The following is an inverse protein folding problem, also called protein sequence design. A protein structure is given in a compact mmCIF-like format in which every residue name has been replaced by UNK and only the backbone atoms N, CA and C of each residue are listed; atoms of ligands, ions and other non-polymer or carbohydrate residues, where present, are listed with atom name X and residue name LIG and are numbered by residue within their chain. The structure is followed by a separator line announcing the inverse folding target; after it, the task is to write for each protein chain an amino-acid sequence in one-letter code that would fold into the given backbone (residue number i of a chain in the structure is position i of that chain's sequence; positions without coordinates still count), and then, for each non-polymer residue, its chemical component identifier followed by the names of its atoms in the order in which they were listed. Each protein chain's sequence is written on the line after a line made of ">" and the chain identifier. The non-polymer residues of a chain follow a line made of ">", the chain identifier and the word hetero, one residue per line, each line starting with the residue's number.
data_IF_281175775912
#
_entry.id   IF_281175775912
#
_cell.length_a   1.000
_cell.length_b   1.000
_cell.length_c   1.000
_cell.angle_alpha   90.00
_cell.angle_beta   90.00
_cell.angle_gamma   90.00
#
_symmetry.space_group_name_H-M   'P 1'
#
loop_
_entity.id
_entity.type
_entity.pdbx_description
1 polymer ?
#
# COMPACT_ATOMS: atom_id res chain seq x y z
N UNK A 1 -20.87 -12.06 25.06
CA UNK A 1 -20.76 -12.48 24.13
C UNK A 1 -19.71 -13.67 23.68
N UNK A 2 -20.00 -15.19 23.11
CA UNK A 2 -18.98 -16.05 23.14
C UNK A 2 -17.98 -15.72 22.18
N UNK A 3 -16.94 -16.68 21.66
CA UNK A 3 -15.93 -16.30 21.12
C UNK A 3 -16.75 -16.48 19.55
N UNK A 4 -17.64 -17.42 19.47
CA UNK A 4 -18.26 -17.93 18.03
C UNK A 4 -18.89 -16.81 17.68
N UNK A 5 -19.88 -16.10 18.75
CA UNK A 5 -20.57 -15.47 18.51
C UNK A 5 -19.59 -13.72 17.60
N UNK A 6 -18.43 -13.60 18.34
CA UNK A 6 -17.29 -12.59 17.23
C UNK A 6 -17.27 -13.12 16.44
N UNK A 7 -16.75 -14.16 16.21
CA UNK A 7 -16.46 -14.51 14.37
C UNK A 7 -17.19 -14.39 13.30
N UNK A 8 -18.76 -14.67 13.58
CA UNK A 8 -19.79 -14.42 12.84
C UNK A 8 -19.53 -13.07 12.22
N UNK A 9 -20.42 -12.30 13.51
CA UNK A 9 -20.53 -10.84 13.13
C UNK A 9 -18.88 -10.23 12.44
N UNK A 10 -18.04 -10.47 12.68
CA UNK A 10 -16.78 -9.93 11.72
C UNK A 10 -16.67 -10.32 10.57
N UNK A 11 -17.59 -11.61 9.94
CA UNK A 11 -17.18 -12.41 8.59
C UNK A 11 -18.60 -11.70 7.89
N UNK A 12 -19.41 -11.52 9.03
CA UNK A 12 -20.78 -11.18 7.65
C UNK A 12 -20.57 -9.23 7.65
N UNK A 13 -19.93 -8.69 8.60
CA UNK A 13 -19.60 -7.30 8.68
C UNK A 13 -18.50 -7.26 7.55
N UNK A 14 -17.53 -7.91 7.20
CA UNK A 14 -16.46 -7.85 6.10
C UNK A 14 -17.32 -8.67 4.61
N UNK A 15 -18.05 -9.27 4.78
CA UNK A 15 -18.86 -9.93 3.01
C UNK A 15 -19.59 -8.52 3.03
N UNK A 16 -20.53 -7.73 3.52
CA UNK A 16 -21.44 -6.62 3.18
C UNK A 16 -20.62 -5.16 3.05
N UNK A 17 -19.14 -5.23 3.35
CA UNK A 17 -18.24 -4.17 3.18
C UNK A 17 -17.38 -4.35 1.62
N UNK A 18 -17.30 -5.66 1.17
CA UNK A 18 -16.52 -6.29 0.03
C UNK A 18 -17.53 -5.56 -0.88
N UNK A 19 -18.80 -6.32 -0.60
CA UNK A 19 -19.86 -6.11 -1.99
C UNK A 19 -20.19 -4.81 -2.11
N UNK A 20 -20.60 -3.81 -1.18
CA UNK A 20 -20.95 -2.52 -0.97
C UNK A 20 -19.50 -1.10 -1.58
N UNK A 21 -18.36 -2.27 -1.28
CA UNK A 21 -17.37 -0.65 -1.57
C UNK A 21 -16.50 -1.19 -2.46
N UNK A 22 -16.81 -2.80 -2.71
CA UNK A 22 -15.72 -3.42 -3.97
C UNK A 22 -16.19 -4.07 -5.03
N UNK A 23 -18.00 -3.94 -4.69
CA UNK A 23 -18.74 -5.11 -5.97
C UNK A 23 -18.30 -6.58 -5.77
N UNK A 24 -17.58 -6.96 -4.62
CA UNK A 24 -17.26 -7.98 -4.33
C UNK A 24 -18.67 -8.74 -3.69
N UNK A 25 -19.57 -9.75 -4.63
CA UNK A 25 -20.32 -10.78 -4.19
C UNK A 25 -19.68 -12.42 -4.76
N UNK A 26 -20.43 -13.18 -4.06
CA UNK A 26 -19.79 -14.57 -4.29
C UNK A 26 -19.54 -14.93 -6.05
N UNK A 27 -20.91 -14.43 -6.77
CA UNK A 27 -21.00 -14.61 -8.38
C UNK A 27 -20.38 -13.98 -9.23
N UNK A 28 -19.90 -12.40 -8.83
CA UNK A 28 -19.25 -11.57 -9.25
C UNK A 28 -17.87 -12.11 -9.12
N UNK A 29 -17.12 -12.73 -7.36
CA UNK A 29 -15.72 -13.10 -7.21
C UNK A 29 -15.46 -14.30 -8.41
N UNK A 30 -16.68 -15.20 -8.76
CA UNK A 30 -16.22 -16.08 -9.01
C UNK A 30 -15.88 -15.78 -10.81
N UNK A 31 -16.90 -15.13 -11.39
CA UNK A 31 -16.65 -14.29 -13.11
C UNK A 31 -15.28 -13.39 -13.25
N UNK A 32 -15.08 -12.49 -12.65
CA UNK A 32 -14.41 -11.53 -12.26
C UNK A 32 -12.97 -12.65 -12.41
N UNK A 33 -12.76 -13.63 -11.40
CA UNK A 33 -11.42 -14.53 -11.37
C UNK A 33 -10.86 -14.90 -12.34
N UNK A 34 -12.60 -15.87 -13.24
CA UNK A 34 -12.28 -16.30 -14.33
C UNK A 34 -11.89 -15.81 -15.08
N UNK A 35 -12.54 -14.37 -15.67
CA UNK A 35 -12.32 -13.42 -16.72
C UNK A 35 -10.58 -12.85 -16.41
N UNK A 36 -10.36 -12.10 -15.27
CA UNK A 36 -8.72 -11.86 -15.21
C UNK A 36 -7.76 -12.79 -15.65
N UNK A 37 -8.38 -14.49 -15.34
CA UNK A 37 -7.44 -15.30 -15.51
C UNK A 37 -7.57 -15.77 -17.59
N UNK A 38 -8.35 -15.30 -18.10
CA UNK A 38 -8.10 -15.12 -19.22
C UNK A 38 -7.46 -13.84 -19.85
N UNK A 39 -8.05 -12.98 -19.12
CA UNK A 39 -7.45 -11.66 -19.68
C UNK A 39 -5.31 -12.28 -19.78
N UNK A 40 -5.07 -12.58 -18.61
CA UNK A 40 -3.34 -13.26 -18.23
C UNK A 40 -3.17 -13.81 -19.29
N UNK A 41 -3.86 -15.01 -19.82
CA UNK A 41 -4.23 -15.87 -20.73
C UNK A 41 -3.28 -15.00 -22.21
N UNK A 42 -5.02 -14.55 -22.34
CA UNK A 42 -4.54 -14.16 -23.66
C UNK A 42 -3.83 -12.82 -24.20
N UNK A 43 -3.11 -12.10 -22.99
CA UNK A 43 -2.33 -11.12 -22.80
C UNK A 43 -1.19 -11.10 -21.97
N UNK A 44 -0.09 -12.09 -21.92
CA UNK A 44 0.84 -12.42 -20.90
C UNK A 44 1.59 -11.38 -20.32
N UNK A 45 1.78 -11.48 -19.19
CA UNK A 45 2.74 -10.03 -18.20
C UNK A 45 3.92 -10.88 -18.22
N UNK A 46 4.66 -10.03 -19.53
CA UNK A 46 6.19 -10.59 -19.58
C UNK A 46 7.09 -10.84 -18.36
N UNK A 47 6.41 -9.57 -17.21
CA UNK A 47 7.65 -9.60 -16.04
C UNK A 47 6.71 -10.07 -15.04
N UNK A 48 6.15 -11.28 -15.01
CA UNK A 48 5.07 -11.91 -13.98
C UNK A 48 4.82 -13.28 -14.32
N UNK A 49 5.24 -14.22 -13.72
CA UNK A 49 5.07 -15.77 -13.57
C UNK A 49 3.72 -15.73 -13.17
N UNK A 50 3.28 -16.65 -14.43
CA UNK A 50 1.22 -16.77 -14.40
C UNK A 50 0.85 -17.87 -13.05
N UNK A 51 1.37 -18.37 -12.68
CA UNK A 51 1.30 -19.18 -10.91
C UNK A 51 1.95 -18.27 -10.53
N UNK A 52 2.66 -17.50 -9.75
CA UNK A 52 2.41 -16.43 -8.74
C UNK A 52 1.33 -15.49 -9.28
N UNK A 53 0.92 -14.88 -10.41
CA UNK A 53 0.05 -14.25 -11.20
C UNK A 53 -1.60 -14.65 -10.44
N UNK A 54 -1.80 -15.74 -10.62
CA UNK A 54 -3.03 -16.31 -9.94
C UNK A 54 -2.89 -16.18 -8.65
N UNK A 55 -2.21 -16.50 -7.75
CA UNK A 55 -2.04 -16.06 -6.45
C UNK A 55 -2.57 -14.72 -5.98
N UNK A 56 -1.96 -13.67 -6.64
CA UNK A 56 -2.35 -12.26 -6.14
C UNK A 56 -3.59 -11.97 -7.40
N UNK A 57 -4.19 -12.42 -7.97
CA UNK A 57 -5.81 -11.79 -8.69
C UNK A 57 -6.26 -11.03 -7.68
N UNK A 58 -6.54 -11.66 -6.53
CA UNK A 58 -8.01 -11.10 -5.59
C UNK A 58 -7.70 -9.79 -5.03
N UNK A 59 -6.17 -9.63 -4.76
CA UNK A 59 -5.68 -8.54 -3.85
C UNK A 59 -6.07 -7.27 -5.19
N UNK A 60 -5.61 -7.75 -6.44
CA UNK A 60 -5.76 -6.60 -7.68
C UNK A 60 -7.17 -6.32 -8.17
N UNK A 61 -8.05 -7.01 -7.97
CA UNK A 61 -9.57 -7.35 -7.97
C UNK A 61 -10.07 -6.51 -6.84
N UNK A 62 -9.52 -6.61 -5.66
CA UNK A 62 -10.24 -5.94 -4.82
C UNK A 62 -9.79 -4.33 -4.61
N UNK A 63 -8.36 -4.32 -4.98
CA UNK A 63 -7.92 -2.99 -5.52
C UNK A 63 -8.75 -2.00 -6.36
N UNK A 64 -9.24 -2.99 -7.10
CA UNK A 64 -9.55 -2.13 -8.16
C UNK A 64 -11.54 -2.46 -8.58
N UNK A 65 -12.04 -2.76 -7.32
CA UNK A 65 -13.51 -2.71 -6.86
C UNK A 65 -14.01 -4.23 -7.92
N UNK A 66 -13.42 -5.12 -8.25
CA UNK A 66 -13.88 -6.21 -8.98
C UNK A 66 -13.90 -5.95 -9.98
N UNK A 67 -12.99 -4.76 -11.03
CA UNK A 67 -13.17 -5.02 -12.38
C UNK A 67 -11.87 -5.54 -13.00
N UNK A 68 -12.06 -6.55 -13.70
CA UNK A 68 -11.05 -7.55 -14.28
C UNK A 68 -10.13 -6.66 -14.99
N UNK A 69 -10.69 -5.63 -16.17
CA UNK A 69 -9.55 -4.86 -17.12
C UNK A 69 -8.93 -3.80 -16.12
N UNK A 70 -9.41 -3.06 -15.17
CA UNK A 70 -8.80 -2.31 -14.30
C UNK A 70 -7.65 -3.01 -13.51
N UNK A 71 -8.13 -4.18 -13.30
CA UNK A 71 -6.98 -5.29 -12.16
C UNK A 71 -6.09 -5.71 -13.47
N UNK A 72 -6.18 -5.81 -13.97
CA UNK A 72 -5.24 -6.16 -15.45
C UNK A 72 -4.25 -4.90 -15.59
N UNK A 73 -4.40 -3.72 -15.85
CA UNK A 73 -4.21 -2.52 -16.19
C UNK A 73 -3.11 -2.69 -14.75
N UNK A 74 -3.78 -2.56 -13.75
CA UNK A 74 -2.96 -2.50 -12.18
C UNK A 74 -2.14 -3.39 -12.52
N UNK A 75 -1.97 -4.34 -12.83
CA UNK A 75 -0.86 -5.47 -13.28
C UNK A 75 -0.11 -5.44 -13.50
N UNK A 76 0.05 -5.02 -15.28
CA UNK A 76 0.38 -5.06 -16.42
C UNK A 76 1.16 -3.36 -16.42
N UNK A 77 0.27 -2.51 -16.92
CA UNK A 77 1.20 -1.42 -17.83
C UNK A 77 0.98 -0.30 -16.74
N UNK A 78 0.47 -0.09 -15.38
CA UNK A 78 -0.15 1.37 -14.91
C UNK A 78 0.33 0.90 -13.96
N UNK A 79 0.57 0.35 -13.13
CA UNK A 79 0.44 -0.27 -11.62
C UNK A 79 1.83 -0.68 -11.14
N UNK A 80 1.73 -1.82 -10.54
CA UNK A 80 2.66 -2.60 -10.43
C UNK A 80 3.94 -2.95 -10.71
N UNK A 81 3.93 -3.73 -11.82
CA UNK A 81 4.91 -3.42 -12.73
C UNK A 81 5.95 -2.93 -13.47
N UNK A 82 5.25 -1.51 -13.56
CA UNK A 82 5.76 -0.65 -14.46
C UNK A 82 6.56 -0.05 -13.30
N UNK A 83 6.15 0.39 -11.88
CA UNK A 83 6.54 0.66 -10.78
C UNK A 83 7.57 0.18 -10.35
N UNK A 84 7.82 -1.57 -10.40
CA UNK A 84 8.86 -2.46 -10.86
C UNK A 84 10.31 -1.83 -11.52
N UNK A 85 9.68 -1.59 -12.29
CA UNK A 85 10.47 -1.32 -13.57
C UNK A 85 11.04 0.15 -13.59
N UNK A 86 10.59 0.99 -13.01
CA UNK A 86 10.67 2.59 -13.08
C UNK A 86 11.80 2.52 -11.77
N UNK A 87 11.35 1.97 -10.86
CA UNK A 87 12.20 1.82 -9.04
C UNK A 87 12.70 0.81 -8.41
N UNK A 88 13.44 0.20 -9.36
CA UNK A 88 14.01 -1.33 -9.15
C UNK A 88 14.99 -0.74 -7.46
N UNK A 89 15.22 -0.10 -7.32
CA UNK A 89 16.28 0.32 -6.06
C UNK A 89 15.08 0.00 -5.16
N UNK A 90 13.59 -0.05 -5.31
CA UNK A 90 12.50 -0.15 -3.77
C UNK A 90 11.63 -1.18 -3.90
N UNK A 91 11.91 -2.33 -5.08
CA UNK A 91 11.06 -2.93 -5.34
C UNK A 91 11.92 -4.34 -5.53
N UNK A 92 12.84 -4.71 -6.51
CA UNK A 92 13.54 -5.37 -6.81
C UNK A 92 14.04 -6.75 -5.63
N UNK A 93 14.14 -7.50 -5.02
CA UNK A 93 14.28 -8.58 -4.54
C UNK A 93 14.51 -8.15 -2.67
N UNK A 94 14.10 -7.27 -2.27
CA UNK A 94 13.82 -6.65 -0.76
C UNK A 94 13.19 -8.40 0.22
N UNK A 95 14.54 -8.87 1.00
CA UNK A 95 14.53 -10.08 1.64
C UNK A 95 14.04 -9.45 2.87
N UNK A 96 13.82 -10.01 4.23
CA UNK A 96 13.72 -10.22 5.36
C UNK A 96 14.42 -9.44 6.33
N UNK A 97 15.79 -9.95 5.85
CA UNK A 97 17.34 -9.78 6.52
C UNK A 97 17.29 -8.17 6.47
N UNK A 98 17.07 -7.60 4.64
CA UNK A 98 17.44 -6.29 4.37
C UNK A 98 16.94 -5.30 5.34
N UNK A 99 15.53 -5.51 5.52
CA UNK A 99 14.49 -4.45 6.52
C UNK A 99 14.37 -4.74 7.58
N UNK A 100 14.46 -6.29 8.24
CA UNK A 100 14.94 -6.64 9.95
C UNK A 100 15.24 -5.20 10.67
N UNK A 101 16.48 -5.31 10.54
CA UNK A 101 17.27 -3.99 11.47
C UNK A 101 16.01 -2.38 11.51
N UNK A 102 15.82 -2.40 11.08
CA UNK A 102 14.88 -1.14 10.66
C UNK A 102 13.39 -1.20 11.71
N UNK A 103 12.85 -2.36 10.44
CA UNK A 103 11.79 -2.77 10.93
C UNK A 103 11.57 -3.18 12.75
N UNK A 104 12.46 -4.01 13.33
CA UNK A 104 12.42 -4.04 14.80
C UNK A 104 12.51 -2.93 15.69
N UNK A 105 12.98 -1.52 14.59
CA UNK A 105 12.94 -0.12 15.29
C UNK A 105 11.70 0.59 15.04
N UNK A 106 10.86 -0.47 14.41
CA UNK A 106 9.57 0.39 14.62
C UNK A 106 9.58 1.28 12.93
N UNK A 107 10.63 1.05 11.82
CA UNK A 107 10.69 1.84 10.95
C UNK A 107 10.86 0.93 9.30
N UNK A 108 9.48 0.90 8.63
CA UNK A 108 8.37 1.43 9.06
C UNK A 108 7.55 0.44 10.09
N UNK A 109 6.82 0.93 11.26
CA UNK A 109 5.66 0.09 12.16
C UNK A 109 4.75 -0.24 12.08
N UNK A 110 4.00 -1.53 12.18
CA UNK A 110 2.80 -1.91 12.11
C UNK A 110 2.20 -1.77 13.57
N UNK A 111 0.79 -1.34 13.92
CA UNK A 111 0.33 -1.24 14.78
C UNK A 111 -0.35 -2.97 15.25
N UNK A 112 -0.18 -3.27 16.39
CA UNK A 112 -0.88 -4.70 16.64
C UNK A 112 -2.34 -4.50 16.40
N UNK A 113 -3.11 -3.38 16.46
CA UNK A 113 -4.42 -2.98 16.52
C UNK A 113 -5.08 -2.71 15.12
N UNK A 114 -5.93 -3.10 14.76
CA UNK A 114 -6.60 -2.35 13.45
C UNK A 114 -7.17 -1.39 13.86
N UNK A 115 -7.72 0.16 13.18
CA UNK A 115 -8.76 1.27 13.61
C UNK A 115 -10.32 0.51 13.71
N UNK A 116 -11.04 1.69 13.97
CA UNK A 116 -12.32 1.42 13.95
C UNK A 116 -13.14 0.81 12.93
N UNK A 117 -12.69 1.05 11.93
CA UNK A 117 -13.04 0.73 10.56
C UNK A 117 -12.17 -0.29 9.80
N UNK A 118 -11.59 -0.88 10.82
CA UNK A 118 -10.81 -2.34 10.41
C UNK A 118 -9.39 -2.24 9.82
N UNK A 119 -9.06 -0.84 9.59
CA UNK A 119 -7.97 -0.56 8.43
C UNK A 119 -6.64 -1.23 9.13
N UNK A 120 -5.33 -1.76 8.51
CA UNK A 120 -4.00 -1.55 9.12
C UNK A 120 -3.54 0.01 9.63
N UNK A 121 -2.74 0.16 10.55
CA UNK A 121 -2.34 1.87 10.83
C UNK A 121 -1.01 1.25 10.42
N UNK A 122 -0.40 1.97 9.64
CA UNK A 122 0.79 1.95 9.28
C UNK A 122 1.67 3.35 9.80
N UNK A 123 2.58 3.46 10.98
CA UNK A 123 3.31 4.73 10.98
C UNK A 123 4.81 4.83 10.94
N UNK A 124 5.18 5.81 10.31
CA UNK A 124 6.21 6.44 10.43
C UNK A 124 7.03 7.65 11.58
N UNK A 125 7.80 7.57 11.96
CA UNK A 125 8.19 8.59 13.16
C UNK A 125 9.73 8.73 12.92
N UNK A 126 9.83 10.08 12.37
CA UNK A 126 10.84 10.96 11.94
C UNK A 126 12.17 11.40 12.88
N UNK A 127 11.50 10.93 14.38
CA UNK A 127 12.38 11.28 15.77
C UNK A 127 13.33 10.73 15.70
N UNK A 128 14.54 10.69 15.56
CA UNK A 128 15.65 9.21 15.36
C UNK A 128 15.79 8.97 13.96
N UNK A 129 15.39 9.31 13.20
CA UNK A 129 15.80 8.73 11.63
C UNK A 129 16.56 9.69 11.15
N UNK A 130 17.70 9.08 10.68
CA UNK A 130 18.53 9.76 10.03
C UNK A 130 18.95 9.48 8.37
N UNK A 131 18.42 10.27 7.71
CA UNK A 131 18.53 9.96 6.19
C UNK A 131 20.24 9.45 6.00
N UNK A 132 20.73 9.93 6.01
CA UNK A 132 22.64 8.99 6.49
C UNK A 132 22.76 7.46 6.32
N UNK A 133 22.24 7.18 7.70
CA UNK A 133 22.53 5.54 8.33
C UNK A 133 21.06 5.08 7.60
N UNK A 134 19.78 5.44 7.58
CA UNK A 134 19.01 5.07 6.92
C UNK A 134 18.19 5.82 5.67
N UNK A 135 19.21 5.36 4.32
CA UNK A 135 18.69 6.07 3.19
C UNK A 135 17.36 5.80 2.96
N UNK A 136 16.48 7.14 2.63
CA UNK A 136 14.64 6.95 1.83
C UNK A 136 14.53 6.05 0.58
N UNK A 137 15.20 5.42 0.62
CA UNK A 137 14.92 4.07 -0.58
C UNK A 137 15.08 2.97 0.28
N UNK A 138 15.87 2.90 1.16
CA UNK A 138 15.35 1.80 2.46
C UNK A 138 14.33 2.15 2.91
N UNK A 139 14.15 3.21 3.55
CA UNK A 139 12.85 3.09 4.05
C UNK A 139 11.33 2.77 3.29
N UNK A 140 11.61 3.18 1.63
CA UNK A 140 10.67 2.95 0.97
C UNK A 140 10.82 1.43 0.41
N UNK A 141 11.67 0.17 0.83
CA UNK A 141 11.84 -0.95 0.84
C UNK A 141 11.79 -1.86 1.61
N UNK A 142 11.20 -1.08 3.21
CA UNK A 142 10.35 -1.77 4.34
C UNK A 142 9.00 -1.10 3.92
N UNK A 143 8.13 -0.29 3.66
CA UNK A 143 7.17 0.05 3.22
C UNK A 143 6.43 -1.19 2.12
N UNK A 144 7.29 -1.28 1.20
CA UNK A 144 7.20 -2.48 0.47
C UNK A 144 6.99 -3.59 0.13
N UNK A 145 8.08 -3.84 1.29
CA UNK A 145 7.58 -5.55 2.19
C UNK A 145 6.91 -5.62 3.11
N UNK A 146 6.74 -4.83 4.39
CA UNK A 146 5.49 -4.67 4.67
C UNK A 146 4.07 -4.62 4.10
N UNK A 147 4.06 -3.83 3.32
CA UNK A 147 2.68 -3.57 2.30
C UNK A 147 2.36 -5.22 1.80
N UNK A 148 3.50 -5.67 0.84
CA UNK A 148 3.67 -7.06 0.49
C UNK A 148 2.81 -8.08 1.42
N UNK A 149 3.43 -8.12 2.60
CA UNK A 149 3.21 -9.13 4.01
C UNK A 149 1.42 -8.52 4.49
N UNK A 150 1.22 -7.35 4.88
CA UNK A 150 -0.35 -6.98 5.16
C UNK A 150 -1.37 -6.97 3.75
N UNK A 151 -1.05 -7.33 2.34
CA UNK A 151 -2.06 -7.39 1.90
C UNK A 151 -1.89 -9.36 1.34
N UNK A 152 -1.09 -10.17 2.16
CA UNK A 152 -1.39 -11.85 2.59
C UNK A 152 -3.15 -11.88 3.01
N UNK A 153 -3.53 -10.65 3.83
CA UNK A 153 -4.45 -10.63 4.20
C UNK A 153 -5.88 -10.29 3.65
N UNK A 154 -6.89 -11.16 3.57
CA UNK A 154 -8.26 -10.52 2.85
C UNK A 154 -9.07 -9.71 3.68
N UNK A 155 -8.75 -9.54 4.92
CA UNK A 155 -9.16 -7.99 5.93
C UNK A 155 -8.30 -6.98 5.51
N UNK A 156 -6.89 -6.98 5.25
CA UNK A 156 -6.20 -5.95 4.67
C UNK A 156 -6.82 -5.38 3.21
N UNK A 157 -6.98 -6.76 2.79
CA UNK A 157 -7.12 -5.78 1.24
C UNK A 157 -9.10 -5.16 1.38
N UNK A 158 -9.63 -5.47 2.15
CA UNK A 158 -10.73 -5.25 1.85
C UNK A 158 -11.22 -3.84 2.60
N UNK A 159 -10.43 -3.77 3.92
CA UNK A 159 -10.86 -2.53 5.00
C UNK A 159 -9.39 -1.58 4.80
N UNK A 160 -8.45 -2.02 3.43
CA UNK A 160 -7.72 -1.43 3.45
C UNK A 160 -6.50 -0.90 4.65
N UNK A 161 -5.60 0.60 4.17
CA UNK A 161 -4.65 1.06 5.08
C UNK A 161 -4.59 2.26 5.74
N UNK A 162 -4.24 2.49 6.89
CA UNK A 162 -4.07 4.35 7.06
C UNK A 162 -2.77 4.44 7.61
N UNK A 163 -1.73 5.09 6.94
CA UNK A 163 -0.81 6.34 7.06
C UNK A 163 -0.72 6.79 8.46
N UNK A 164 0.38 6.80 9.07
CA UNK A 164 0.54 8.00 10.12
C UNK A 164 1.66 8.41 10.06
N UNK A 165 2.22 9.50 9.62
CA UNK A 165 3.40 10.26 9.61
C UNK A 165 3.64 11.14 10.69
N UNK A 166 4.19 10.47 12.26
CA UNK A 166 4.78 11.87 13.12
C UNK A 166 5.64 12.38 12.63
N UNK A 167 5.74 13.76 11.86
CA UNK A 167 6.82 14.59 12.24
C UNK A 167 7.61 15.34 13.29
N UNK A 168 7.22 14.78 14.65
CA UNK A 168 8.18 15.15 15.84
C UNK A 168 9.87 14.56 15.28
N UNK A 169 10.28 15.87 15.71
CA UNK A 169 11.91 15.72 15.12
C UNK A 169 12.04 15.89 13.47
N UNK A 170 11.31 16.35 12.83
CA UNK A 170 11.39 16.65 11.33
C UNK A 170 12.61 18.13 11.76
N UNK A 171 13.14 17.62 10.47
CA UNK A 171 13.89 18.93 10.14
C UNK A 171 14.81 19.17 8.63
N UNK A 172 15.18 20.29 8.67
CA UNK A 172 15.64 21.23 7.28
C UNK A 172 16.51 19.76 6.50
N UNK A 173 17.10 19.30 7.63
CA UNK A 173 18.20 18.47 6.94
C UNK A 173 17.35 16.83 6.51
N UNK A 174 16.14 16.93 6.92
CA UNK A 174 15.35 15.82 5.81
C UNK A 174 14.80 16.19 5.17
N UNK A 175 14.32 17.73 5.38
CA UNK A 175 13.80 17.92 3.96
C UNK A 175 15.01 18.17 2.42
N UNK A 176 16.36 18.41 3.14
CA UNK A 176 17.23 18.69 1.59
C UNK A 176 17.67 17.24 1.92
N UNK A 177 17.29 16.37 2.49
CA UNK A 177 18.12 14.80 2.03
C UNK A 177 17.15 13.88 1.40
N UNK A 178 16.53 14.56 1.23
CA UNK A 178 15.20 13.32 0.63
C UNK A 178 14.99 14.33 -0.94
N UNK A 179 15.43 13.63 -2.37
CA UNK A 179 14.84 14.43 -3.28
C UNK A 179 14.05 14.09 -3.86
N UNK A 180 13.68 15.25 -5.18
CA UNK A 180 12.08 15.35 -5.44
C UNK A 180 12.03 14.08 -6.20
N UNK A 181 13.13 13.08 -7.14
CA UNK A 181 12.70 11.63 -7.47
C UNK A 181 12.26 11.04 -6.23
N UNK A 182 12.97 10.53 -5.50
CA UNK A 182 11.96 9.74 -4.38
C UNK A 182 11.01 10.50 -3.77
N UNK A 183 10.87 11.62 -3.32
CA UNK A 183 9.30 11.95 -3.40
C UNK A 183 8.06 11.46 -4.33
N UNK A 184 8.39 11.41 -5.42
CA UNK A 184 7.93 10.94 -7.17
C UNK A 184 7.63 9.37 -6.55
N UNK A 185 8.74 8.75 -6.04
CA UNK A 185 8.56 7.39 -5.86
C UNK A 185 7.57 6.69 -4.77
N UNK A 186 7.77 7.58 -3.66
CA UNK A 186 6.45 7.39 -2.91
C UNK A 186 5.17 7.79 -3.50
N UNK A 187 4.64 9.26 -3.95
CA UNK A 187 3.54 9.03 -4.19
C UNK A 187 3.44 8.02 -5.22
N UNK A 188 3.98 7.64 -6.50
CA UNK A 188 3.43 7.14 -7.20
C UNK A 188 3.12 5.64 -6.81
N UNK A 189 3.81 4.86 -5.48
CA UNK A 189 3.51 4.13 -4.78
C UNK A 189 2.21 4.09 -3.72
N UNK A 190 1.89 5.34 -3.39
CA UNK A 190 0.67 5.34 -2.81
C UNK A 190 -0.72 6.08 -3.78
N UNK A 191 -0.60 6.13 -4.93
CA UNK A 191 -1.17 6.88 -6.01
C UNK A 191 -1.84 5.77 -7.16
N UNK A 192 -1.47 4.24 -6.66
CA UNK A 192 -2.87 3.19 -7.81
C UNK A 192 -1.34 2.33 -7.72
N UNK A 193 -0.16 2.32 -7.75
CA UNK A 193 1.20 1.76 -8.63
C UNK A 193 0.93 0.08 -7.26
N UNK A 194 0.83 0.53 -6.09
CA UNK A 194 0.34 -0.70 -5.75
C UNK A 194 -0.77 -1.09 -5.16
N UNK A 195 -1.03 -2.76 -5.43
CA UNK A 195 -2.61 -3.49 -5.10
C UNK A 195 -2.91 -3.18 -3.49
N UNK A 196 -2.65 -2.07 -2.62
CA UNK A 196 -3.07 -1.39 -1.72
C UNK A 196 -4.31 -0.37 -1.65
N UNK A 197 -5.02 -0.33 -0.68
CA UNK A 197 -6.10 0.49 -0.38
C UNK A 197 -5.64 1.25 0.58
N UNK A 198 -5.01 2.79 0.46
CA UNK A 198 -4.54 3.51 1.23
C UNK A 198 -5.94 4.14 1.64
N UNK A 199 -6.20 4.70 3.02
CA UNK A 199 -7.95 5.19 3.33
C UNK A 199 -7.37 6.32 3.89
N UNK A 200 -6.75 6.94 4.50
CA UNK A 200 -5.63 8.08 4.92
C UNK A 200 -4.60 8.33 5.25
N UNK A 201 -3.91 9.43 5.01
CA UNK A 201 -2.51 9.23 5.52
C UNK A 201 -1.88 10.99 6.46
N UNK A 202 -2.28 10.73 7.65
CA UNK A 202 -1.90 11.34 9.37
C UNK A 202 -0.91 12.10 8.86
N UNK A 203 -0.60 12.90 8.83
CA UNK A 203 0.59 13.76 9.28
C UNK A 203 0.44 14.66 10.85
N UNK A 204 0.98 14.18 11.71
CA UNK A 204 0.91 14.78 13.23
C UNK A 204 1.82 15.60 13.37
N UNK A 205 2.18 16.35 14.61
CA UNK A 205 2.89 17.20 15.06
C UNK A 205 4.25 17.95 14.13
N UNK A 206 3.69 18.11 13.01
CA UNK A 206 4.21 19.01 12.00
C UNK A 206 4.92 20.33 12.18
N UNK A 207 6.08 20.77 12.34
CA UNK A 207 6.55 21.73 12.45
C UNK A 207 6.20 22.94 11.68
N UNK A 208 6.36 24.09 12.11
CA UNK A 208 6.22 25.55 10.91
C UNK A 208 5.93 25.68 9.55
N UNK A 209 7.04 25.04 8.82
CA UNK A 209 7.43 24.99 7.80
C UNK A 209 6.99 23.71 7.04
N UNK A 210 6.23 22.64 7.90
CA UNK A 210 5.87 21.81 6.85
C UNK A 210 5.10 22.00 6.09
N UNK A 211 4.02 23.25 5.93
CA UNK A 211 3.52 23.38 4.54
C UNK A 211 3.85 24.00 3.31
N UNK A 212 5.40 24.75 3.45
CA UNK A 212 6.31 24.56 2.68
C UNK A 212 7.10 23.74 2.31
N UNK A 213 7.16 22.62 2.83
CA UNK A 213 7.93 21.21 2.58
C UNK A 213 6.92 20.66 1.57
N UNK A 214 5.72 20.68 2.01
CA UNK A 214 4.02 19.89 1.48
C UNK A 214 3.95 20.73 0.14
N UNK A 215 3.71 22.01 -0.10
CA UNK A 215 4.20 22.14 -1.16
C UNK A 215 5.00 21.59 -2.59
N UNK A 216 6.40 21.27 -1.82
CA UNK A 216 7.49 20.61 -2.97
C UNK A 216 6.43 19.28 -3.42
N UNK A 217 5.24 18.54 -2.85
CA UNK A 217 4.69 17.00 -3.20
C UNK A 217 3.80 17.18 -3.60
N UNK A 218 2.93 18.23 -3.21
CA UNK A 218 1.57 18.99 -3.38
C UNK A 218 1.18 18.78 -4.92
N UNK A 219 1.84 19.06 -6.00
CA UNK A 219 1.70 19.33 -7.57
C UNK A 219 1.58 18.00 -8.01
N UNK A 220 2.28 17.12 -7.12
CA UNK A 220 2.39 15.30 -7.96
C UNK A 220 1.22 14.77 -7.15
N UNK A 221 0.62 15.20 -6.63
CA UNK A 221 -0.54 14.46 -6.28
C UNK A 221 -2.12 14.51 -6.51
N UNK A 222 -2.62 13.27 -6.89
CA UNK A 222 -4.01 12.78 -7.72
C UNK A 222 -5.26 13.30 -6.81
N UNK A 223 -5.79 14.44 -6.93
CA UNK A 223 -7.51 14.71 -6.26
C UNK A 223 -8.00 13.30 -5.11
N UNK A 224 -7.54 12.21 -5.35
CA UNK A 224 -7.97 11.17 -4.73
C UNK A 224 -7.18 11.23 -3.41
N UNK A 225 -5.88 11.41 -3.58
CA UNK A 225 -5.16 11.01 -2.70
C UNK A 225 -4.62 12.43 -1.24
N UNK A 226 -5.28 13.46 -2.58
CA UNK A 226 -5.32 14.77 -1.79
C UNK A 226 -6.42 14.70 -0.42
N UNK A 227 -7.35 14.47 -1.36
CA UNK A 227 -8.51 14.41 0.01
C UNK A 227 -8.50 12.98 1.12
N UNK A 228 -7.13 12.23 0.95
CA UNK A 228 -6.77 11.05 2.00
C UNK A 228 -6.01 11.76 3.05
#
# INVERSE_FOLDING_TARGET
>A
LTKNTRVITTVVVRINKAERELNETPERRQAEVAKLREIIETRPLNHLNPAVAQMFMLKFLRARKFDSEKAYQLMKGEGYVKYSIKHPDVVSDVKAKDVRQWMEKGRPGVLPTRDSQGRVILFFRLDGWDPEDLPFTEVMQGFVYVLEKLLESEETQINGVCLVEDFSGYTLNHVSAVGINEYRQMIDMLQGSFPCRFKGIHCIRQPWFFAKAFGIIQPFLKAKLFER
#
